data_IF_864053924909
#
_entry.id   IF_864053924909
#
_cell.length_a   1.000
_cell.length_b   1.000
_cell.length_c   1.000
_cell.angle_alpha   90.00
_cell.angle_beta   90.00
_cell.angle_gamma   90.00
#
_symmetry.space_group_name_H-M   'P 1'
#
loop_
_entity.id
_entity.type
_entity.pdbx_description
1 polymer ?
#
# COMPACT_ATOMS: atom_id res chain seq x y z
N UNK A 1 -3.44 36.72 -35.64
CA UNK A 1 -3.09 35.66 -35.09
C UNK A 1 -2.30 36.03 -33.51
N UNK A 2 -2.45 35.33 -32.58
CA UNK A 2 -1.55 35.58 -30.93
C UNK A 2 -1.06 36.38 -30.62
N UNK A 3 -1.87 37.80 -29.97
CA UNK A 3 -1.63 38.18 -28.54
C UNK A 3 -1.30 37.68 -27.69
N UNK A 4 -1.37 36.81 -27.42
CA UNK A 4 -1.56 35.95 -26.07
C UNK A 4 -0.39 35.17 -26.14
N UNK A 5 1.18 35.19 -26.36
CA UNK A 5 2.00 34.66 -26.43
C UNK A 5 3.11 35.34 -25.78
N UNK A 6 3.48 35.69 -24.36
CA UNK A 6 3.90 36.37 -23.56
C UNK A 6 4.78 35.09 -22.97
N UNK A 7 5.76 35.13 -22.74
CA UNK A 7 6.71 34.16 -22.70
C UNK A 7 6.65 34.14 -20.59
N UNK A 8 6.44 35.45 -20.07
CA UNK A 8 5.61 35.47 -18.77
C UNK A 8 4.70 34.49 -18.59
N UNK A 9 3.77 34.63 -19.56
CA UNK A 9 2.38 33.82 -19.66
C UNK A 9 2.60 32.38 -19.60
N UNK A 10 3.07 32.01 -20.29
CA UNK A 10 3.76 30.16 -20.63
C UNK A 10 4.23 30.19 -19.10
N UNK A 11 4.84 30.98 -18.41
CA UNK A 11 5.61 30.21 -17.24
C UNK A 11 4.53 30.34 -16.03
N UNK A 12 3.90 31.45 -16.27
CA UNK A 12 2.58 31.25 -15.10
C UNK A 12 1.53 30.10 -15.44
N UNK A 13 0.89 29.88 -16.50
CA UNK A 13 0.40 28.62 -16.92
C UNK A 13 1.20 27.05 -16.45
N UNK A 14 1.82 27.26 -16.89
CA UNK A 14 3.12 25.78 -16.57
C UNK A 14 3.29 26.19 -15.13
N UNK A 15 3.53 26.38 -14.20
CA UNK A 15 3.07 26.60 -12.92
C UNK A 15 2.08 26.57 -12.39
N UNK A 16 0.83 26.46 -12.80
CA UNK A 16 -0.52 26.76 -12.35
C UNK A 16 -0.58 25.48 -12.53
N UNK A 17 -0.39 25.13 -13.71
CA UNK A 17 -1.13 23.62 -14.33
C UNK A 17 -0.09 22.75 -13.32
N UNK A 18 1.21 22.92 -12.83
CA UNK A 18 2.12 21.89 -11.72
C UNK A 18 1.37 21.73 -10.67
N UNK A 19 1.13 23.16 -9.81
CA UNK A 19 0.12 22.91 -8.86
C UNK A 19 -0.84 21.93 -9.11
N UNK A 20 -1.83 22.35 -9.79
CA UNK A 20 -3.29 21.94 -10.00
C UNK A 20 -2.85 20.08 -9.99
N UNK A 21 -2.21 19.59 -10.97
CA UNK A 21 -2.00 18.46 -10.90
C UNK A 21 -1.30 17.50 -10.28
N UNK A 22 -0.36 18.28 -9.51
CA UNK A 22 0.25 18.00 -7.91
C UNK A 22 -0.64 17.34 -6.58
N UNK A 23 -1.32 18.54 -6.68
CA UNK A 23 -2.89 18.53 -5.49
C UNK A 23 -3.52 17.14 -6.07
N UNK A 24 -4.28 16.90 -7.11
CA UNK A 24 -4.86 16.10 -7.55
C UNK A 24 -4.28 14.49 -7.21
N UNK A 25 -2.92 14.45 -8.00
CA UNK A 25 -2.33 13.11 -7.57
C UNK A 25 -1.99 12.77 -6.39
N UNK A 26 -1.67 13.65 -5.24
CA UNK A 26 -1.06 13.49 -4.23
C UNK A 26 -2.46 13.35 -3.29
N UNK A 27 -3.28 14.00 -3.67
CA UNK A 27 -4.75 13.69 -2.87
C UNK A 27 -5.47 12.05 -2.73
N UNK A 28 -5.26 11.90 -4.08
CA UNK A 28 -5.89 10.24 -4.64
C UNK A 28 -4.88 9.24 -4.06
N UNK A 29 -3.45 9.50 -4.16
CA UNK A 29 -2.75 8.44 -3.60
C UNK A 29 -2.33 8.39 -2.17
N UNK A 30 -3.03 9.35 -0.98
CA UNK A 30 -3.25 9.73 -0.29
C UNK A 30 -4.96 8.50 0.06
N UNK A 31 -5.89 8.71 -0.70
CA UNK A 31 -7.08 8.64 0.09
C UNK A 31 -7.40 6.63 -0.36
N UNK A 32 -6.20 6.60 -1.48
CA UNK A 32 -6.59 5.42 -1.49
C UNK A 32 -5.23 4.13 -0.81
N UNK A 33 -4.36 5.02 -0.90
CA UNK A 33 -3.77 4.04 0.23
C UNK A 33 -4.40 3.12 1.45
N UNK A 34 -4.96 3.64 2.41
CA UNK A 34 -5.90 2.88 3.32
C UNK A 34 -6.39 2.03 2.97
N UNK A 35 -7.34 1.85 1.92
CA UNK A 35 -7.76 0.67 0.96
C UNK A 35 -7.15 -0.39 0.32
N UNK A 36 -5.82 0.13 0.05
CA UNK A 36 -4.69 -0.81 -0.55
C UNK A 36 -3.96 -1.65 0.03
N UNK A 37 -3.84 -0.82 1.24
CA UNK A 37 -3.19 -1.55 2.61
C UNK A 37 -3.73 -2.50 2.75
N UNK A 38 -5.40 -2.49 3.24
CA UNK A 38 -6.07 -3.18 3.59
C UNK A 38 -6.23 -4.39 3.16
N UNK A 39 -6.40 -4.36 1.62
CA UNK A 39 -6.63 -5.26 0.92
C UNK A 39 -5.06 -6.24 0.43
N UNK A 40 -3.91 -5.55 0.41
CA UNK A 40 -2.39 -5.86 0.66
C UNK A 40 -2.17 -7.18 1.80
N UNK A 41 -3.10 -6.54 3.24
CA UNK A 41 -3.17 -7.46 4.36
C UNK A 41 -3.86 -9.00 4.03
N UNK A 42 -5.04 -8.56 3.71
CA UNK A 42 -5.74 -9.49 3.22
C UNK A 42 -5.60 -10.52 2.25
N UNK A 43 -4.71 -9.92 0.96
CA UNK A 43 -3.97 -10.97 -0.07
C UNK A 43 -3.06 -11.83 1.14
N UNK A 44 -2.03 -10.95 1.89
CA UNK A 44 -1.07 -11.50 2.41
C UNK A 44 -1.32 -12.74 3.17
N UNK A 45 -2.31 -12.53 4.06
CA UNK A 45 -2.83 -13.36 4.77
C UNK A 45 -3.71 -14.63 4.00
N UNK A 46 -4.17 -14.18 2.71
CA UNK A 46 -5.02 -15.36 2.22
C UNK A 46 -3.85 -16.54 1.42
N UNK A 47 -2.97 -15.94 0.78
CA UNK A 47 -1.46 -16.31 0.51
C UNK A 47 -0.97 -17.42 1.43
N UNK A 48 -0.35 -16.67 2.76
CA UNK A 48 0.01 -17.62 3.80
C UNK A 48 -0.80 -18.80 4.09
N UNK A 49 -2.41 -18.73 4.27
CA UNK A 49 -3.21 -19.64 4.19
C UNK A 49 -3.08 -21.24 3.23
N UNK A 50 -2.86 -20.15 1.75
CA UNK A 50 -3.25 -21.11 0.47
C UNK A 50 -1.69 -21.88 0.85
N UNK A 51 -0.38 -21.01 0.79
CA UNK A 51 0.67 -21.83 1.09
C UNK A 51 0.54 -23.06 2.25
N UNK A 52 -0.05 -22.32 3.31
CA UNK A 52 0.01 -23.82 4.72
C UNK A 52 -0.87 -24.43 3.92
N UNK A 53 -1.70 -24.97 3.12
CA UNK A 53 -3.12 -25.52 3.10
C UNK A 53 -4.01 -25.37 3.45
N UNK A 54 -4.45 -24.14 4.12
CA UNK A 54 -5.37 -23.90 5.79
C UNK A 54 -6.53 -23.26 4.62
N UNK A 55 -6.57 -22.65 3.65
CA UNK A 55 -7.47 -21.64 2.67
C UNK A 55 -8.36 -22.62 2.67
N UNK A 56 -9.48 -22.49 2.98
CA UNK A 56 -11.09 -22.62 2.96
C UNK A 56 -11.62 -21.73 2.64
N UNK A 57 -12.41 -22.30 1.02
CA UNK A 57 -13.55 -21.30 0.19
C UNK A 57 -14.82 -20.95 1.87
N UNK A 58 -15.07 -19.87 1.57
CA UNK A 58 -16.71 -20.06 2.08
C UNK A 58 -16.10 -19.46 3.39
N UNK A 59 -15.45 -19.36 4.37
CA UNK A 59 -14.98 -18.86 5.40
C UNK A 59 -14.03 -17.76 5.42
N UNK A 60 -14.12 -16.59 5.99
CA UNK A 60 -13.22 -15.27 6.20
C UNK A 60 -12.05 -15.78 6.56
N UNK A 61 -11.12 -14.89 5.87
CA UNK A 61 -9.51 -15.00 5.70
C UNK A 61 -9.25 -14.89 7.13
N UNK A 62 -9.80 -13.75 7.63
CA UNK A 62 -9.50 -13.64 9.21
C UNK A 62 -10.03 -14.15 10.33
N UNK A 63 -10.78 -15.10 10.51
CA UNK A 63 -11.03 -16.39 11.05
C UNK A 63 -10.24 -17.27 10.85
N UNK A 64 -9.76 -17.26 9.91
CA UNK A 64 -8.89 -18.46 9.65
C UNK A 64 -7.73 -17.98 9.56
N UNK A 65 -7.07 -17.53 9.78
CA UNK A 65 -5.29 -16.56 10.14
C UNK A 65 -5.86 -16.58 11.36
N UNK A 66 -6.81 -16.17 12.35
CA UNK A 66 -6.82 -16.45 13.93
C UNK A 66 -5.70 -18.00 14.45
N UNK A 67 -6.07 -18.60 13.81
CA UNK A 67 -5.29 -19.88 14.25
C UNK A 67 -3.75 -19.98 13.84
N UNK A 68 -3.31 -18.76 13.50
CA UNK A 68 -1.80 -18.69 12.81
C UNK A 68 -1.17 -18.13 13.93
N UNK A 69 0.41 -18.53 14.38
CA UNK A 69 0.98 -17.84 15.85
C UNK A 69 2.13 -17.44 14.60
N UNK A 70 2.20 -15.92 14.02
CA UNK A 70 3.22 -15.11 14.00
C UNK A 70 4.56 -15.27 14.78
N UNK A 71 5.97 -15.74 14.51
CA UNK A 71 6.99 -15.51 15.18
C UNK A 71 8.25 -14.71 14.40
N UNK A 72 8.87 -14.51 14.68
CA UNK A 72 10.33 -13.28 14.50
C UNK A 72 11.30 -15.05 14.53
N UNK A 73 12.26 -15.00 13.35
CA UNK A 73 13.06 -15.72 13.44
C UNK A 73 14.57 -14.76 12.90
N UNK A 74 15.71 -15.04 13.76
CA UNK A 74 16.68 -14.37 13.42
C UNK A 74 16.87 -14.95 12.16
N UNK A 75 17.95 -14.49 10.97
CA UNK A 75 18.19 -15.09 10.33
C UNK A 75 19.70 -15.73 10.33
N UNK A 76 21.04 -15.21 11.36
CA UNK A 76 21.94 -15.39 11.63
C UNK A 76 22.22 -16.66 12.62
N UNK A 77 21.00 -16.99 13.72
CA UNK A 77 21.24 -17.90 14.58
C UNK A 77 20.19 -18.66 14.37
N UNK A 78 18.91 -18.39 13.82
CA UNK A 78 17.77 -19.48 13.25
C UNK A 78 17.26 -19.75 14.47
N UNK A 79 17.65 -18.62 15.61
CA UNK A 79 16.38 -18.65 16.76
C UNK A 79 15.42 -17.40 17.00
N UNK A 80 14.18 -18.00 17.67
CA UNK A 80 13.13 -17.34 17.74
C UNK A 80 13.33 -15.78 18.12
N UNK A 81 13.03 -14.34 18.10
CA UNK A 81 13.66 -13.50 18.55
C UNK A 81 12.01 -12.72 18.76
N UNK A 82 12.34 -12.20 20.15
CA UNK A 82 11.04 -10.85 20.14
C UNK A 82 11.41 -9.53 19.97
N UNK A 83 12.61 -9.38 19.22
CA UNK A 83 13.55 -8.17 19.17
C UNK A 83 12.48 -7.25 18.32
N UNK A 84 11.23 -7.96 17.19
CA UNK A 84 10.88 -7.20 15.95
C UNK A 84 9.41 -7.64 16.76
N UNK A 85 9.22 -6.47 16.26
CA UNK A 85 6.94 -6.76 16.24
C UNK A 85 6.22 -7.29 15.07
N UNK A 86 5.82 -8.53 15.58
CA UNK A 86 5.64 -9.44 14.36
C UNK A 86 4.03 -9.25 14.13
N UNK A 87 3.24 -7.89 14.34
CA UNK A 87 2.19 -7.90 14.05
C UNK A 87 1.95 -7.07 13.01
#
# INVERSE_FOLDING_TARGET
MASNDSTSKTIIVALALCIVCSVIVSTAAVMLRPAQQANKDLDRKTNILAAAGMLQEGVSVEEQFSSISTRAVDMATGKFTDAVDVA
#
